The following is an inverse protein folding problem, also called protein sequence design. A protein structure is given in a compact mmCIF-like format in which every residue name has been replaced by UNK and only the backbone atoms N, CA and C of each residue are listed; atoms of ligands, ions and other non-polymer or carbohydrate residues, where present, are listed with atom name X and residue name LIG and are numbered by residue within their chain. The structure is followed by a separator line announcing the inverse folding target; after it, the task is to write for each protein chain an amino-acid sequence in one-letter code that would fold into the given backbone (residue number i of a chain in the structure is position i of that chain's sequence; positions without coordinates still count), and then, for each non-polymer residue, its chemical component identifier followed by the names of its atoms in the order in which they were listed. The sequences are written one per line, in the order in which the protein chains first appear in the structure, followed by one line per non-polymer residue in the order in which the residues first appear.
data_IF_531034967469
#
_entry.id   IF_531034967469
#
_cell.length_a   1.000
_cell.length_b   1.000
_cell.length_c   1.000
_cell.angle_alpha   90.00
_cell.angle_beta   90.00
_cell.angle_gamma   90.00
#
_symmetry.space_group_name_H-M   'P 1'
#
loop_
_entity.id
_entity.type
_entity.pdbx_description
1 polymer ?
#
# COMPACT_ATOMS: atom_id res chain seq x y z
N UNK A 1 36.31 -7.62 15.98
CA UNK A 1 35.51 -8.22 16.33
C UNK A 1 34.05 -7.43 16.81
N UNK A 2 32.77 -7.29 16.32
CA UNK A 2 32.21 -6.22 16.27
C UNK A 2 31.32 -6.70 17.69
N UNK A 3 30.34 -5.80 18.43
CA UNK A 3 29.85 -5.82 19.06
C UNK A 3 28.53 -4.96 18.60
N UNK A 4 27.32 -5.64 19.15
CA UNK A 4 26.12 -5.36 19.16
C UNK A 4 25.18 -4.81 20.42
N UNK A 5 24.84 -3.78 20.57
CA UNK A 5 24.11 -3.22 21.35
C UNK A 5 22.85 -2.44 20.87
N UNK A 6 22.04 -2.38 22.19
CA UNK A 6 20.95 -1.75 21.78
C UNK A 6 21.20 0.34 22.02
N UNK A 7 20.69 0.77 20.91
CA UNK A 7 20.43 2.10 20.92
C UNK A 7 19.77 2.41 22.10
N UNK A 8 20.62 4.02 22.04
CA UNK A 8 19.25 4.86 23.16
C UNK A 8 18.15 5.43 21.96
N UNK A 9 17.63 5.41 21.10
CA UNK A 9 16.42 5.47 20.07
C UNK A 9 16.23 3.85 20.51
N UNK A 10 14.45 3.90 20.48
CA UNK A 10 13.60 2.98 21.20
C UNK A 10 13.46 1.96 19.87
N UNK A 11 14.19 0.57 19.94
CA UNK A 11 13.78 -0.68 19.18
C UNK A 11 14.55 -0.16 17.69
N UNK A 12 15.84 0.14 17.92
CA UNK A 12 17.07 0.56 17.21
C UNK A 12 18.10 -0.52 17.68
N UNK A 13 18.57 -1.49 17.31
CA UNK A 13 20.24 -2.30 17.46
C UNK A 13 21.22 -1.40 17.03
N UNK A 14 22.11 -0.99 17.53
CA UNK A 14 23.34 -0.53 16.81
C UNK A 14 24.94 -1.70 16.89
N UNK A 15 25.34 -1.78 15.82
CA UNK A 15 26.89 -2.24 15.85
C UNK A 15 28.02 -1.44 15.51
N UNK A 16 29.57 -1.86 16.46
CA UNK A 16 30.12 -1.11 16.83
C UNK A 16 31.62 -1.95 16.25
N UNK A 17 32.40 -1.32 15.94
CA UNK A 17 33.67 -2.06 15.34
C UNK A 17 34.74 -1.75 16.84
N UNK A 18 36.03 -2.54 16.89
CA UNK A 18 36.70 -2.79 17.69
C UNK A 18 37.80 -1.02 18.24
N UNK A 19 37.14 0.17 17.10
CA UNK A 19 37.68 1.36 17.70
C UNK A 19 36.71 2.04 18.06
N UNK A 20 35.39 1.32 18.43
CA UNK A 20 33.82 2.02 18.88
C UNK A 20 33.30 2.82 17.97
N UNK A 21 33.55 2.62 16.76
CA UNK A 21 32.58 3.38 15.32
C UNK A 21 31.63 2.71 14.79
N UNK A 22 30.68 3.47 15.11
CA UNK A 22 29.47 3.28 14.22
C UNK A 22 29.46 2.40 13.24
N UNK A 23 29.19 1.14 12.87
CA UNK A 23 29.34 0.32 11.83
C UNK A 23 27.72 -0.13 10.90
N UNK A 24 27.11 -0.49 11.85
CA UNK A 24 25.55 -0.70 11.11
C UNK A 24 24.72 -0.50 12.26
N UNK A 25 23.48 -0.28 12.22
CA UNK A 25 22.15 0.43 12.44
C UNK A 25 20.98 -1.00 11.96
N UNK A 26 20.06 -1.45 12.74
CA UNK A 26 19.16 -2.25 12.63
C UNK A 26 17.84 -1.62 13.56
N UNK A 27 16.46 -1.42 12.42
CA UNK A 27 15.47 -0.82 12.93
C UNK A 27 14.55 -1.92 13.29
N UNK A 28 13.24 -1.47 14.41
CA UNK A 28 12.65 -2.87 14.62
C UNK A 28 10.81 -2.12 14.64
N UNK A 29 10.00 -2.55 13.85
CA UNK A 29 9.02 -1.34 14.12
C UNK A 29 7.52 -2.38 14.14
N UNK A 30 7.72 -2.86 15.21
CA UNK A 30 6.23 -3.60 15.29
C UNK A 30 4.64 -2.35 15.16
N UNK A 31 3.69 -3.11 14.59
CA UNK A 31 2.37 -2.41 14.09
C UNK A 31 1.55 -3.39 14.36
N UNK A 32 0.26 -2.99 14.42
CA UNK A 32 -1.18 -4.30 13.88
C UNK A 32 -1.47 -3.92 12.07
N UNK A 33 -1.40 -4.61 11.88
CA UNK A 33 -2.14 -4.37 10.57
C UNK A 33 -3.30 -3.55 10.49
N UNK A 34 -4.01 -3.58 9.38
CA UNK A 34 -4.96 -2.86 8.77
C UNK A 34 -6.26 -3.84 8.82
N UNK A 35 -7.51 -3.91 8.34
CA UNK A 35 -8.57 -5.02 8.87
C UNK A 35 -8.79 -5.53 7.57
N UNK A 36 -7.97 -5.64 7.01
CA UNK A 36 -8.17 -6.37 5.46
C UNK A 36 -7.43 -7.88 5.64
N UNK A 37 -7.03 -8.69 7.06
CA UNK A 37 -6.86 -10.16 6.98
C UNK A 37 -8.02 -10.30 7.91
N UNK A 38 -8.26 -11.59 7.83
CA UNK A 38 -9.49 -11.96 8.37
C UNK A 38 -9.17 -12.53 10.09
N UNK A 39 -7.64 -12.65 10.51
CA UNK A 39 -7.44 -12.55 11.81
C UNK A 39 -6.91 -11.39 11.85
N UNK A 40 -6.73 -10.87 13.60
CA UNK A 40 -5.77 -9.99 13.54
C UNK A 40 -4.42 -10.38 13.23
N UNK A 41 -3.70 -9.59 12.71
CA UNK A 41 -2.26 -9.80 12.50
C UNK A 41 -1.77 -8.39 13.22
N UNK A 42 -0.25 -8.58 13.40
CA UNK A 42 0.33 -8.20 13.87
C UNK A 42 2.02 -8.12 12.91
N UNK A 43 2.35 -6.95 12.14
CA UNK A 43 3.54 -6.76 11.48
C UNK A 43 4.85 -6.51 12.22
N UNK A 44 5.81 -7.13 12.02
CA UNK A 44 6.96 -6.61 12.59
C UNK A 44 7.94 -6.69 11.66
N UNK A 45 7.41 -5.03 11.09
CA UNK A 45 8.74 -4.89 9.96
C UNK A 45 10.01 -4.41 10.52
N UNK A 46 11.01 -4.93 9.92
CA UNK A 46 12.66 -4.35 10.12
C UNK A 46 13.55 -3.61 9.12
N UNK A 47 14.67 -3.30 9.26
CA UNK A 47 15.39 -2.75 8.56
C UNK A 47 16.86 -2.70 8.79
N UNK A 48 18.16 -2.90 7.84
CA UNK A 48 19.44 -3.38 8.67
C UNK A 48 20.23 -2.65 7.52
N UNK A 49 20.82 -1.51 8.13
CA UNK A 49 22.14 -0.65 7.23
C UNK A 49 23.38 -1.03 8.04
N UNK A 50 24.34 -1.53 7.19
CA UNK A 50 25.51 -2.09 7.50
C UNK A 50 26.35 -1.19 6.84
N UNK A 51 27.58 -0.32 7.01
CA UNK A 51 28.22 0.36 6.47
C UNK A 51 28.94 -0.76 5.22
N UNK A 52 29.42 -0.14 3.75
CA UNK A 52 30.59 -1.24 3.16
C UNK A 52 31.73 -1.61 3.68
N UNK A 53 31.84 -2.28 4.65
CA UNK A 53 33.42 -2.85 5.27
C UNK A 53 33.14 -4.36 4.90
N UNK A 54 34.65 -4.35 5.29
CA UNK A 54 35.06 -6.02 6.03
C UNK A 54 34.36 -6.38 6.82
N UNK A 55 33.32 -7.96 6.66
CA UNK A 55 32.63 -8.52 7.50
C UNK A 55 31.51 -8.04 7.54
N UNK A 56 30.78 -7.07 6.47
CA UNK A 56 29.33 -6.32 6.49
C UNK A 56 28.48 -7.61 6.52
N UNK A 57 28.35 -8.74 5.85
CA UNK A 57 27.60 -10.19 5.97
C UNK A 57 27.52 -10.77 7.14
N UNK A 58 28.91 -10.49 8.20
CA UNK A 58 28.79 -11.22 9.14
C UNK A 58 27.95 -9.76 10.30
N UNK A 59 28.58 -8.89 9.69
CA UNK A 59 27.71 -8.52 10.92
C UNK A 59 25.99 -8.24 10.50
N UNK A 60 25.82 -7.96 9.24
CA UNK A 60 24.02 -7.94 8.76
C UNK A 60 23.33 -9.57 9.43
N UNK A 61 24.26 -10.41 9.54
CA UNK A 61 23.46 -12.09 9.80
C UNK A 61 23.38 -11.67 11.59
N UNK A 62 24.53 -11.34 12.32
CA UNK A 62 24.29 -11.09 13.74
C UNK A 62 23.23 -10.27 14.11
N UNK A 63 23.29 -9.08 13.47
CA UNK A 63 21.65 -8.23 13.78
C UNK A 63 20.67 -8.75 12.96
N UNK A 64 20.68 -9.32 12.04
CA UNK A 64 19.09 -10.37 11.92
C UNK A 64 18.72 -11.61 12.79
N UNK A 65 19.95 -11.88 13.63
CA UNK A 65 19.49 -13.12 14.59
C UNK A 65 18.82 -12.40 15.42
N UNK A 66 19.77 -11.26 16.12
CA UNK A 66 19.07 -10.25 16.91
C UNK A 66 17.54 -10.07 16.58
N UNK A 67 17.27 -9.36 15.74
CA UNK A 67 15.93 -8.85 15.35
C UNK A 67 14.99 -9.91 15.54
N UNK A 68 15.50 -11.24 14.82
CA UNK A 68 14.59 -12.48 14.96
C UNK A 68 14.51 -13.00 16.38
N UNK A 69 15.77 -12.96 17.32
CA UNK A 69 14.98 -13.01 18.71
C UNK A 69 14.02 -12.09 19.44
N UNK A 70 14.40 -10.73 18.67
CA UNK A 70 13.48 -9.76 19.43
C UNK A 70 12.19 -10.12 19.01
N UNK A 71 12.11 -10.03 18.05
CA UNK A 71 10.59 -10.46 16.71
C UNK A 71 9.35 -11.61 17.83
N UNK A 72 10.72 -12.81 18.21
CA UNK A 72 9.73 -13.61 18.95
C UNK A 72 9.59 -13.54 19.96
N UNK A 73 10.12 -12.47 21.34
CA UNK A 73 9.65 -12.41 21.97
C UNK A 73 8.32 -11.18 22.10
N UNK A 74 8.30 -10.58 21.25
CA UNK A 74 7.24 -9.48 21.03
C UNK A 74 6.27 -10.41 20.52
N UNK A 75 6.28 -11.54 19.54
CA UNK A 75 5.18 -12.76 19.69
C UNK A 75 4.65 -13.08 20.75
N UNK A 76 4.97 -13.10 21.88
CA UNK A 76 4.61 -13.93 23.19
C UNK A 76 3.67 -12.85 23.60
N UNK A 77 3.64 -11.53 23.41
CA UNK A 77 2.66 -10.64 23.93
C UNK A 77 1.34 -10.76 23.02
N UNK A 78 1.47 -11.63 22.00
CA UNK A 78 0.35 -11.21 21.11
C UNK A 78 -0.24 -12.86 20.34
N UNK A 79 -0.54 -13.58 21.25
CA UNK A 79 -0.86 -14.81 21.03
C UNK A 79 -1.85 -15.30 20.23
N UNK A 80 -3.23 -13.85 20.50
CA UNK A 80 -4.29 -14.51 19.67
C UNK A 80 -4.06 -13.45 17.65
N UNK A 81 -2.81 -12.98 17.69
CA UNK A 81 -2.85 -12.60 16.62
C UNK A 81 -1.47 -13.25 15.79
N UNK A 82 -1.93 -13.75 14.42
CA UNK A 82 -1.17 -14.07 13.48
C UNK A 82 0.30 -12.85 13.33
N UNK A 83 1.46 -13.37 14.07
CA UNK A 83 2.88 -12.20 13.86
C UNK A 83 3.23 -12.60 13.02
N UNK A 84 4.08 -11.46 11.97
CA UNK A 84 4.42 -11.74 10.47
C UNK A 84 6.03 -10.92 10.71
N UNK A 85 6.65 -11.47 10.62
CA UNK A 85 8.38 -10.47 10.75
C UNK A 85 8.81 -10.25 9.43
N UNK A 86 9.33 -9.28 8.83
CA UNK A 86 9.26 -9.24 7.65
C UNK A 86 10.35 -7.79 7.25
N UNK A 87 10.66 -7.45 5.93
CA UNK A 87 11.55 -6.51 5.57
C UNK A 87 10.92 -6.49 3.81
N UNK A 88 10.88 -5.10 3.41
CA UNK A 88 10.38 -4.96 2.24
C UNK A 88 11.32 -4.49 1.49
N UNK A 89 11.45 -4.59 -0.12
CA UNK A 89 12.49 -4.64 -0.85
C UNK A 89 11.90 -3.64 -2.09
N UNK A 90 12.69 -2.97 -2.65
CA UNK A 90 12.18 -2.56 -4.34
C UNK A 90 12.37 -3.89 -4.84
N UNK A 91 11.58 -3.78 -5.95
CA UNK A 91 11.90 -5.28 -6.79
C UNK A 91 12.87 -4.88 -7.66
N UNK A 92 13.96 -4.53 -7.64
CA UNK A 92 15.49 -4.08 -8.49
C UNK A 92 16.12 -4.01 -7.67
N UNK A 93 15.98 -4.24 -6.25
CA UNK A 93 17.03 -3.96 -5.15
C UNK A 93 17.18 -5.88 -5.20
N UNK A 94 17.87 -6.41 -6.05
CA UNK A 94 18.53 -7.92 -6.13
C UNK A 94 19.16 -8.18 -5.05
N UNK A 95 20.18 -7.27 -4.51
CA UNK A 95 21.13 -8.01 -3.60
C UNK A 95 20.15 -8.57 -1.88
N UNK A 96 19.59 -7.12 -1.74
CA UNK A 96 18.55 -7.58 -0.53
C UNK A 96 17.39 -8.74 -0.90
N UNK A 97 17.05 -8.69 -1.88
CA UNK A 97 16.02 -10.18 -2.09
C UNK A 97 16.19 -11.09 -2.33
N UNK A 98 18.30 -11.26 -2.66
CA UNK A 98 18.26 -12.37 -2.12
C UNK A 98 19.23 -12.91 -1.11
N UNK A 99 19.56 -11.90 -0.23
CA UNK A 99 19.82 -12.10 0.86
C UNK A 99 18.78 -12.42 1.71
N UNK A 100 17.46 -11.48 2.04
CA UNK A 100 16.64 -12.09 2.81
C UNK A 100 16.07 -13.18 2.21
N UNK A 101 15.76 -13.78 1.15
CA UNK A 101 15.07 -14.98 0.49
C UNK A 101 16.05 -16.06 0.86
N UNK A 102 17.09 -16.13 1.44
CA UNK A 102 18.39 -16.74 1.73
C UNK A 102 18.13 -17.46 3.16
N UNK A 103 17.54 -16.30 3.84
CA UNK A 103 17.21 -16.88 5.31
C UNK A 103 16.61 -17.79 5.46
N UNK A 104 16.26 -18.66 6.48
CA UNK A 104 15.05 -19.99 6.68
C UNK A 104 14.25 -19.10 7.01
N UNK A 105 13.00 -19.93 6.69
CA UNK A 105 11.87 -19.74 6.68
C UNK A 105 11.06 -18.28 6.28
N UNK A 106 12.06 -17.85 5.51
CA UNK A 106 11.70 -16.00 4.89
C UNK A 106 11.20 -16.31 3.34
N UNK A 107 9.88 -16.01 3.19
CA UNK A 107 9.76 -16.20 1.53
C UNK A 107 9.18 -14.49 1.28
N UNK A 108 9.33 -14.84 -0.13
CA UNK A 108 8.63 -13.72 -0.81
C UNK A 108 7.30 -13.78 -1.07
N UNK A 109 6.17 -13.99 -0.08
CA UNK A 109 4.67 -14.32 -0.50
C UNK A 109 3.90 -12.70 -0.66
N UNK A 110 4.29 -11.77 -0.10
CA UNK A 110 3.72 -10.35 -0.28
C UNK A 110 4.18 -9.36 -0.87
N UNK A 111 3.65 -8.36 -1.26
CA UNK A 111 4.31 -6.95 -2.01
C UNK A 111 3.32 -6.25 -2.58
N UNK A 112 3.84 -4.91 -3.24
CA UNK A 112 3.18 -4.02 -4.15
C UNK A 112 3.06 -4.04 -5.35
N UNK A 113 1.80 -4.50 -5.67
CA UNK A 113 1.52 -4.80 -6.97
C UNK A 113 1.13 -3.64 -7.63
N UNK A 114 1.30 -3.26 -8.99
CA UNK A 114 0.65 -2.40 -10.05
C UNK A 114 -0.02 -3.24 -10.53
N UNK A 115 -1.88 -3.42 -11.12
CA UNK A 115 -2.53 -3.83 -11.80
C UNK A 115 -2.94 -2.70 -12.58
N UNK A 116 -3.18 -3.31 -13.99
CA UNK A 116 -3.70 -2.72 -15.13
C UNK A 116 -5.20 -3.14 -15.82
N UNK A 117 -5.91 -2.23 -16.58
CA UNK A 117 -6.89 -2.67 -17.45
C UNK A 117 -6.47 -1.89 -18.15
N UNK A 118 -6.85 -2.63 -19.72
CA UNK A 118 -6.39 -1.77 -21.13
C UNK A 118 -7.97 -1.44 -21.46
N UNK A 119 -8.45 -0.22 -21.61
CA UNK A 119 -9.88 0.36 -21.55
C UNK A 119 -9.96 0.31 -23.59
N UNK A 120 -11.07 -0.74 -24.34
CA UNK A 120 -11.63 -0.44 -25.45
C UNK A 120 -12.26 1.36 -25.69
N UNK A 121 -12.46 1.90 -26.78
CA UNK A 121 -12.88 2.81 -27.13
C UNK A 121 -14.75 2.18 -27.26
N UNK A 122 -14.85 0.97 -27.20
CA UNK A 122 -16.44 0.07 -27.68
C UNK A 122 -16.86 -0.36 -26.57
N UNK A 123 -16.11 -0.30 -25.51
CA UNK A 123 -16.35 -0.92 -24.13
C UNK A 123 -17.83 -0.51 -23.46
N UNK A 124 -18.50 -1.57 -23.26
CA UNK A 124 -19.71 -0.98 -22.31
C UNK A 124 -19.68 -1.81 -21.11
N UNK A 125 -19.72 -0.78 -19.90
CA UNK A 125 -19.60 -1.24 -18.60
C UNK A 125 -21.28 -1.45 -18.00
N UNK A 126 -21.91 -2.69 -17.56
CA UNK A 126 -23.24 -3.13 -16.83
C UNK A 126 -22.61 -2.49 -15.06
N UNK A 127 -23.54 -1.05 -14.82
CA UNK A 127 -23.58 -0.36 -13.91
C UNK A 127 -24.87 -0.99 -12.64
N UNK A 128 -24.36 -1.41 -11.65
CA UNK A 128 -25.79 -1.79 -11.19
C UNK A 128 -26.25 -0.22 -10.66
N UNK A 129 -27.64 -0.63 -10.73
CA UNK A 129 -28.44 0.37 -9.52
C UNK A 129 -28.66 -0.32 -8.03
N UNK A 130 -27.90 0.58 -7.43
CA UNK A 130 -27.83 0.17 -6.04
C UNK A 130 -28.72 1.58 -5.51
N UNK A 131 -29.85 0.89 -4.74
CA UNK A 131 -30.81 1.83 -3.74
C UNK A 131 -30.72 2.31 -2.66
N UNK A 132 -30.98 3.84 -2.86
CA UNK A 132 -30.02 4.82 -2.16
C UNK A 132 -29.23 5.70 -2.09
N UNK A 133 -28.81 4.88 -3.55
CA UNK A 133 -27.41 5.58 -3.45
C UNK A 133 -26.98 5.90 -5.21
N UNK A 134 -27.02 7.63 -5.20
CA UNK A 134 -26.52 8.69 -5.98
C UNK A 134 -24.82 8.72 -6.48
N UNK A 135 -24.39 8.52 -8.19
CA UNK A 135 -23.35 8.44 -8.11
C UNK A 135 -23.15 9.93 -9.14
N UNK A 136 -22.16 10.61 -8.61
CA UNK A 136 -21.81 11.77 -8.81
C UNK A 136 -20.27 12.71 -9.18
N UNK A 137 -19.99 13.20 -10.06
CA UNK A 137 -18.37 13.62 -10.18
C UNK A 137 -18.97 15.08 -9.07
N UNK A 138 -17.42 15.45 -8.16
CA UNK A 138 -17.22 16.24 -7.52
C UNK A 138 -16.64 17.10 -8.24
N UNK A 139 -17.07 18.19 -8.36
CA UNK A 139 -16.43 19.48 -8.57
C UNK A 139 -15.79 20.37 -8.24
N UNK A 140 -15.48 20.20 -6.58
CA UNK A 140 -14.42 20.69 -5.97
C UNK A 140 -14.32 22.01 -5.82
N UNK A 141 -15.66 23.34 -6.41
CA UNK A 141 -16.36 24.21 -6.54
C UNK A 141 -15.62 24.98 -5.02
N UNK A 142 -16.24 24.34 -4.35
CA UNK A 142 -15.75 24.97 -2.46
C UNK A 142 -15.30 23.74 -2.11
N UNK A 143 -14.14 24.41 -0.38
CA UNK A 143 -13.51 23.17 0.17
C UNK A 143 -14.54 22.53 0.67
N UNK A 144 -15.69 22.72 0.73
CA UNK A 144 -16.73 21.51 1.69
C UNK A 144 -16.65 20.41 1.56
N UNK A 145 -16.69 19.96 -0.42
CA UNK A 145 -16.71 18.56 -0.93
C UNK A 145 -15.42 18.15 -0.60
N UNK A 146 -14.14 19.02 -0.62
CA UNK A 146 -12.57 18.47 0.10
C UNK A 146 -12.58 18.11 1.36
N UNK A 147 -13.50 18.79 1.98
CA UNK A 147 -13.35 18.28 3.55
C UNK A 147 -13.87 17.48 3.60
N UNK A 148 -15.71 17.36 3.36
CA UNK A 148 -15.99 15.66 3.58
C UNK A 148 -15.79 14.62 2.73
N UNK A 149 -14.95 14.65 1.67
CA UNK A 149 -13.79 13.56 1.02
C UNK A 149 -12.86 13.48 2.20
N UNK A 150 -12.44 14.26 3.06
CA UNK A 150 -10.96 13.79 3.38
C UNK A 150 -11.31 13.12 4.63
N UNK A 151 -12.52 13.89 5.90
CA UNK A 151 -13.25 13.08 6.59
C UNK A 151 -14.00 11.63 6.70
N UNK A 152 -14.04 11.40 5.48
CA UNK A 152 -14.93 9.97 5.12
C UNK A 152 -13.67 9.15 5.10
N UNK A 153 -12.77 9.53 4.42
CA UNK A 153 -11.56 8.68 3.23
C UNK A 153 -11.04 8.40 4.68
N UNK A 154 -10.03 9.51 5.78
CA UNK A 154 -9.80 9.23 7.32
C UNK A 154 -10.75 8.22 7.86
N UNK A 155 -11.65 8.21 7.36
CA UNK A 155 -12.36 6.99 8.66
C UNK A 155 -11.94 5.51 8.52
N UNK A 156 -11.51 5.39 7.08
CA UNK A 156 -10.82 4.31 6.29
C UNK A 156 -9.76 4.16 6.11
N UNK A 157 -8.77 4.65 5.95
CA UNK A 157 -7.38 4.64 6.22
C UNK A 157 -6.70 5.55 7.01
N UNK A 158 -5.76 4.68 7.74
CA UNK A 158 -4.41 5.02 8.54
C UNK A 158 -3.86 6.30 8.60
N UNK A 159 -3.58 6.23 7.32
CA UNK A 159 -2.65 7.07 6.29
C UNK A 159 -3.55 8.12 5.23
N UNK A 160 -4.46 8.83 5.26
CA UNK A 160 -5.65 9.43 4.43
C UNK A 160 -4.71 10.60 3.80
N UNK A 161 -5.70 11.41 2.99
CA UNK A 161 -5.12 12.52 2.42
C UNK A 161 -5.11 13.90 3.68
N UNK A 162 -4.82 14.60 3.62
CA UNK A 162 -5.46 16.65 3.69
C UNK A 162 -5.84 16.48 3.02
N UNK A 163 -6.68 17.85 3.63
CA UNK A 163 -7.14 19.12 2.37
C UNK A 163 -6.06 19.51 1.27
N UNK A 164 -4.73 19.55 2.18
CA UNK A 164 -3.77 20.23 1.01
C UNK A 164 -3.45 19.40 0.04
N UNK A 165 -3.36 18.08 0.41
CA UNK A 165 -2.95 16.93 -0.35
C UNK A 165 -4.22 17.09 -1.61
N UNK A 166 -5.24 17.01 -1.58
CA UNK A 166 -5.97 16.97 -2.67
C UNK A 166 -6.19 18.03 -3.61
N UNK A 167 -5.66 19.15 -2.51
CA UNK A 167 -5.53 20.92 -3.35
C UNK A 167 -3.99 20.85 -4.70
N UNK A 168 -2.88 20.15 -3.70
CA UNK A 168 -1.81 19.77 -4.66
C UNK A 168 -2.03 18.57 -6.06
N UNK A 169 -2.99 17.99 -5.41
CA UNK A 169 -3.19 16.88 -6.65
C UNK A 169 -4.09 17.21 -7.93
N UNK A 170 -5.25 18.45 -7.18
CA UNK A 170 -5.97 18.81 -8.27
C UNK A 170 -5.22 19.99 -9.33
N UNK A 171 -4.30 20.69 -8.32
CA UNK A 171 -3.79 21.74 -8.90
C UNK A 171 -2.26 21.49 -10.17
N UNK A 172 -1.94 20.19 -9.73
CA UNK A 172 -0.53 20.01 -10.43
C UNK A 172 -1.16 19.06 -11.50
N UNK A 173 -2.34 18.58 -11.83
CA UNK A 173 -2.74 17.20 -12.69
C UNK A 173 -3.74 17.37 -12.84
N UNK A 174 -4.08 16.96 -14.74
CA UNK A 174 -5.36 16.87 -15.30
C UNK A 174 -5.83 15.23 -14.27
N UNK A 175 -7.14 15.26 -12.97
CA UNK A 175 -7.80 14.23 -12.67
C UNK A 175 -9.50 14.50 -12.54
N UNK A 176 -9.90 13.39 -12.04
CA UNK A 176 -11.30 13.74 -11.62
C UNK A 176 -11.62 13.07 -10.31
N UNK A 177 -13.16 13.18 -9.81
CA UNK A 177 -13.42 12.30 -8.68
C UNK A 177 -14.80 12.01 -8.78
N UNK A 178 -15.08 10.78 -8.53
CA UNK A 178 -16.63 10.53 -8.32
C UNK A 178 -16.87 9.73 -7.06
N UNK A 179 -17.87 10.15 -6.51
CA UNK A 179 -18.23 10.10 -4.97
C UNK A 179 -19.62 8.94 -5.20
N UNK A 180 -19.76 8.22 -4.84
CA UNK A 180 -20.96 7.71 -4.23
C UNK A 180 -21.49 8.37 -2.97
N UNK A 181 -22.78 8.63 -2.99
CA UNK A 181 -23.47 9.99 -2.05
C UNK A 181 -25.08 8.71 -1.37
N UNK A 182 -24.76 8.82 0.05
CA UNK A 182 -26.40 8.03 0.21
C UNK A 182 -26.89 9.41 1.17
N UNK A 183 -28.36 9.86 0.90
CA UNK A 183 -28.68 11.08 1.39
C UNK A 183 -27.66 12.05 1.76
N UNK A 184 -26.91 12.82 1.00
CA UNK A 184 -26.41 13.64 0.37
C UNK A 184 -25.01 13.48 1.32
N UNK A 185 -24.66 12.49 2.06
CA UNK A 185 -23.63 12.04 2.52
C UNK A 185 -22.48 11.65 1.54
N UNK A 186 -21.05 11.22 1.31
CA UNK A 186 -20.42 10.73 0.64
C UNK A 186 -20.03 9.83 1.42
N UNK A 187 -20.28 8.35 0.99
CA UNK A 187 -20.19 6.98 2.11
C UNK A 187 -19.01 5.79 0.41
N UNK A 188 -18.83 6.60 -0.13
CA UNK A 188 -17.19 6.41 -1.12
C UNK A 188 -17.31 7.21 -1.95
N UNK A 189 -15.73 7.28 -2.36
CA UNK A 189 -14.97 7.85 -3.44
C UNK A 189 -14.21 7.44 -4.04
N UNK A 190 -13.64 7.64 -5.83
CA UNK A 190 -12.85 7.46 -6.56
C UNK A 190 -11.90 8.66 -6.90
N UNK A 191 -10.90 8.48 -6.81
CA UNK A 191 -9.44 9.85 -6.78
C UNK A 191 -9.03 9.11 -8.33
N UNK A 192 -9.28 9.59 -9.31
CA UNK A 192 -8.09 9.20 -10.93
C UNK A 192 -7.55 10.40 -11.45
N UNK A 193 -5.98 10.09 -11.24
CA UNK A 193 -5.34 11.20 -12.14
C UNK A 193 -4.84 10.62 -13.44
N UNK A 194 -4.27 11.09 -14.77
CA UNK A 194 -3.90 11.28 -15.89
C UNK A 194 -2.48 11.39 -15.32
N UNK A 195 -1.87 10.56 -16.09
CA UNK A 195 -0.38 10.43 -15.42
C UNK A 195 0.22 10.58 -17.33
N UNK A 196 1.59 10.53 -17.66
CA UNK A 196 1.98 10.47 -18.78
C UNK A 196 3.55 9.21 -18.44
N UNK A 197 3.94 8.56 -19.78
CA UNK A 197 4.75 7.66 -19.31
C UNK A 197 5.96 8.16 -19.90
N UNK A 198 7.03 7.52 -20.34
CA UNK A 198 8.28 8.05 -21.23
C UNK A 198 8.21 8.11 -22.04
N UNK A 199 7.28 7.42 -22.78
CA UNK A 199 6.92 8.02 -24.62
C UNK A 199 5.77 8.91 -24.82
N UNK A 200 5.63 9.34 -23.34
CA UNK A 200 4.30 10.24 -23.28
C UNK A 200 2.94 9.90 -23.60
N UNK A 201 2.76 8.89 -23.81
CA UNK A 201 1.45 8.15 -23.50
C UNK A 201 0.67 8.23 -22.32
N UNK A 202 -0.80 8.31 -22.36
CA UNK A 202 -1.24 9.16 -21.22
C UNK A 202 -2.23 7.90 -20.78
N UNK A 203 -1.39 7.59 -19.36
CA UNK A 203 -2.69 6.62 -18.78
C UNK A 203 -3.59 6.84 -17.34
N UNK A 204 -4.50 6.10 -17.02
CA UNK A 204 -5.20 6.75 -15.62
C UNK A 204 -4.28 6.47 -14.17
N UNK A 205 -4.26 6.51 -13.38
CA UNK A 205 -3.83 6.10 -12.25
C UNK A 205 -5.12 6.29 -11.27
N UNK A 206 -5.33 5.35 -10.60
CA UNK A 206 -6.13 5.09 -9.59
C UNK A 206 -5.62 5.57 -8.22
N UNK A 207 -5.64 7.13 -7.52
CA UNK A 207 -5.00 7.55 -6.33
C UNK A 207 -5.53 7.01 -5.43
N UNK A 208 -6.59 7.57 -5.06
CA UNK A 208 -7.41 6.69 -4.31
C UNK A 208 -8.75 5.93 -4.87
N UNK A 209 -9.10 5.13 -3.57
CA UNK A 209 -10.35 4.50 -3.87
C UNK A 209 -11.25 4.00 -2.14
N UNK A 210 -11.97 4.47 -1.83
CA UNK A 210 -12.62 3.83 -0.62
C UNK A 210 -14.33 3.89 -0.67
N UNK A 211 -14.70 3.08 0.28
CA UNK A 211 -16.06 3.14 0.13
C UNK A 211 -16.29 2.81 2.30
N UNK A 212 -17.18 3.65 2.57
CA UNK A 212 -17.29 3.43 4.05
C UNK A 212 -17.43 1.91 4.94
N UNK A 213 -17.31 1.76 5.91
CA UNK A 213 -17.02 0.61 6.14
C UNK A 213 -18.45 -0.71 5.86
N UNK A 214 -19.51 -0.13 6.57
CA UNK A 214 -21.22 0.10 6.66
C UNK A 214 -21.63 -0.28 5.28
N UNK A 215 -21.06 0.29 4.41
CA UNK A 215 -21.50 0.06 2.47
C UNK A 215 -20.57 -0.70 1.94
N UNK A 216 -19.78 -0.92 2.40
CA UNK A 216 -19.02 -2.40 1.95
C UNK A 216 -19.75 -3.72 1.46
N UNK A 217 -19.33 -4.52 0.13
CA UNK A 217 -20.08 -5.39 -0.20
C UNK A 217 -21.32 -5.11 -1.11
N UNK A 218 -21.94 -4.38 -1.16
CA UNK A 218 -23.37 -3.38 -1.72
C UNK A 218 -22.70 -3.23 -3.42
N UNK A 219 -21.50 -3.63 -3.88
CA UNK A 219 -21.06 -3.29 -5.06
C UNK A 219 -20.57 -1.55 -5.24
N UNK A 220 -20.76 -1.20 -4.52
CA UNK A 220 -20.16 0.76 -4.44
C UNK A 220 -18.52 0.60 -5.32
N UNK A 221 -18.10 0.22 -4.61
CA UNK A 221 -16.39 0.39 -5.06
C UNK A 221 -16.38 -0.09 -6.76
N UNK A 222 -16.92 -1.18 -7.15
CA UNK A 222 -17.26 -1.78 -8.64
C UNK A 222 -17.67 -0.98 -9.09
N UNK A 223 -18.93 -0.34 -8.98
CA UNK A 223 -19.34 0.84 -9.89
C UNK A 223 -18.87 2.43 -9.65
N UNK A 224 -18.05 2.62 -9.01
CA UNK A 224 -16.71 3.89 -8.95
C UNK A 224 -15.79 3.30 -10.05
N UNK A 225 -15.45 2.51 -10.06
CA UNK A 225 -14.51 1.71 -11.25
C UNK A 225 -14.86 1.71 -12.22
N UNK A 226 -16.43 1.09 -12.56
CA UNK A 226 -16.93 1.20 -14.05
C UNK A 226 -17.39 2.72 -14.46
N UNK A 227 -17.40 3.69 -13.42
CA UNK A 227 -18.26 4.82 -13.55
C UNK A 227 -16.41 5.76 -14.21
N UNK A 228 -15.65 5.58 -13.68
CA UNK A 228 -14.46 6.37 -14.28
C UNK A 228 -13.68 5.17 -15.70
N UNK A 229 -14.13 4.28 -15.58
CA UNK A 229 -13.81 3.67 -16.96
C UNK A 229 -14.72 4.49 -18.28
N UNK A 230 -15.57 4.55 -17.97
CA UNK A 230 -16.59 5.21 -18.76
C UNK A 230 -16.19 6.64 -19.14
N UNK A 231 -15.96 7.84 -18.03
CA UNK A 231 -15.02 8.87 -18.05
C UNK A 231 -13.47 8.80 -19.06
N UNK A 232 -12.83 8.08 -18.29
CA UNK A 232 -11.42 7.52 -18.68
C UNK A 232 -11.58 7.13 -20.56
N UNK A 233 -12.97 6.34 -20.85
CA UNK A 233 -13.44 6.34 -22.61
C UNK A 233 -13.51 7.68 -23.34
N UNK A 234 -14.03 8.29 -22.42
CA UNK A 234 -14.68 10.05 -23.21
C UNK A 234 -13.32 10.39 -23.34
N UNK A 235 -12.16 10.86 -22.69
CA UNK A 235 -11.33 11.10 -22.56
C UNK A 235 -10.57 10.65 -23.70
N UNK A 236 -10.40 10.02 -23.86
CA UNK A 236 -9.59 9.03 -24.97
C UNK A 236 -8.21 8.54 -24.17
N UNK A 237 -8.23 8.04 -23.00
CA UNK A 237 -7.10 7.34 -21.87
C UNK A 237 -7.68 5.61 -22.47
N UNK A 238 -6.43 4.92 -22.70
CA UNK A 238 -6.90 3.62 -22.96
C UNK A 238 -6.53 2.47 -22.15
N UNK A 239 -5.89 3.20 -21.08
CA UNK A 239 -4.88 2.08 -19.89
C UNK A 239 -5.41 2.93 -18.29
N UNK A 240 -5.79 1.91 -17.80
CA UNK A 240 -5.96 2.06 -16.16
C UNK A 240 -5.36 1.42 -15.21
N UNK A 241 -4.27 2.46 -14.44
CA UNK A 241 -3.20 1.54 -13.35
C UNK A 241 -3.74 2.28 -12.23
N UNK A 242 -3.45 0.74 -11.05
CA UNK A 242 -3.31 1.07 -9.72
C UNK A 242 -2.37 0.35 -8.53
N UNK A 243 -1.71 1.14 -7.58
CA UNK A 243 -1.06 -0.15 -6.80
C UNK A 243 -1.85 -0.54 -5.70
N UNK A 244 -1.63 -1.96 -5.27
CA UNK A 244 -2.34 -2.57 -4.54
C UNK A 244 -1.95 -3.14 -3.74
N UNK A 245 -1.27 -3.90 -1.90
CA UNK A 245 -1.07 -4.53 -1.38
C UNK A 245 -1.35 -5.91 -1.72
N UNK A 246 -0.87 -7.31 -2.42
CA UNK A 246 -1.01 -8.23 -2.64
C UNK A 246 -1.55 -9.53 -1.72
N UNK A 247 -1.60 -8.65 -0.66
CA UNK A 247 -2.61 -9.56 0.19
C UNK A 247 -3.86 -9.25 0.87
N UNK A 248 -4.27 -7.74 0.16
CA UNK A 248 -5.59 -6.96 0.24
C UNK A 248 -6.69 -7.70 -0.64
N UNK A 249 -6.89 -9.19 -0.41
CA UNK A 249 -7.56 -9.93 -1.33
C UNK A 249 -9.25 -9.51 -1.62
N UNK A 250 -9.38 -8.66 -0.43
CA UNK A 250 -10.89 -8.08 -0.71
C UNK A 250 -10.57 -6.68 -2.24
N UNK A 251 -9.53 -6.29 -1.76
CA UNK A 251 -9.73 -5.00 -3.05
C UNK A 251 -9.26 -6.08 -4.32
N UNK A 252 -7.98 -6.77 -4.44
CA UNK A 252 -8.01 -7.66 -5.50
C UNK A 252 -8.95 -8.12 -6.37
N UNK A 253 -9.93 -9.03 -5.48
CA UNK A 253 -11.49 -9.96 -6.01
C UNK A 253 -12.16 -8.87 -6.69
N UNK A 254 -12.08 -7.10 -6.24
CA UNK A 254 -12.87 -6.29 -6.80
C UNK A 254 -12.50 -5.96 -8.30
N UNK A 255 -11.07 -5.38 -7.84
CA UNK A 255 -10.24 -4.77 -9.13
C UNK A 255 -10.51 -5.94 -10.31
N UNK A 256 -10.29 -7.25 -9.92
CA UNK A 256 -9.99 -8.41 -11.16
C UNK A 256 -11.45 -8.62 -11.81
N UNK A 257 -12.90 -8.33 -10.61
CA UNK A 257 -14.21 -8.85 -11.35
C UNK A 257 -14.50 -7.30 -12.32
N UNK A 258 -13.56 -6.27 -12.36
CA UNK A 258 -13.72 -5.74 -13.47
C UNK A 258 -12.85 -5.18 -14.21
N UNK A 259 -11.88 -6.44 -14.76
CA UNK A 259 -10.57 -6.52 -15.34
C UNK A 259 -9.18 -6.27 -15.55
N UNK A 260 -9.20 -5.91 -14.21
CA UNK A 260 -7.87 -5.24 -14.01
C UNK A 260 -6.85 -6.53 -13.88
N UNK A 261 -5.72 -7.09 -14.40
CA UNK A 261 -4.98 -7.78 -14.31
C UNK A 261 -3.75 -7.49 -13.27
N UNK A 262 -2.55 -8.14 -13.01
CA UNK A 262 -1.30 -7.85 -12.56
C UNK A 262 -0.33 -7.34 -13.79
N UNK A 263 0.08 -6.56 -13.89
CA UNK A 263 1.08 -5.77 -14.60
C UNK A 263 2.84 -6.31 -14.16
N UNK A 264 3.21 -5.68 -13.10
CA UNK A 264 4.17 -5.75 -12.71
C UNK A 264 4.24 -5.67 -11.23
N UNK A 265 5.32 -5.84 -10.36
CA UNK A 265 5.61 -6.07 -8.37
C UNK A 265 6.56 -4.68 -8.70
N UNK A 266 6.27 -3.76 -7.44
CA UNK A 266 6.88 -2.43 -7.44
C UNK A 266 7.79 -2.80 -6.25
N UNK A 267 7.36 -3.84 -5.09
CA UNK A 267 7.62 -3.93 -3.69
C UNK A 267 7.61 -5.03 -3.61
N UNK A 268 8.96 -6.37 -2.60
CA UNK A 268 8.73 -7.23 -2.35
C UNK A 268 9.22 -7.54 -0.72
N UNK A 269 7.96 -8.19 -0.26
CA UNK A 269 7.65 -7.94 1.32
C UNK A 269 8.36 -9.82 1.67
N UNK A 270 9.55 -9.46 1.83
CA UNK A 270 10.22 -11.03 2.49
C UNK A 270 10.30 -11.47 4.23
N UNK A 271 9.27 -12.26 4.13
CA UNK A 271 9.10 -12.48 5.64
C UNK A 271 9.24 -13.75 6.42
N UNK A 272 8.51 -14.15 7.31
CA UNK A 272 8.10 -15.12 8.09
C UNK A 272 6.96 -14.91 9.11
N UNK A 273 6.12 -16.17 9.10
CA UNK A 273 4.91 -15.86 10.43
C UNK A 273 5.74 -16.45 11.63
N UNK A 274 5.56 -16.18 12.45
CA UNK A 274 5.86 -17.00 14.10
C UNK A 274 5.22 -17.55 14.84
#
# INVERSE_FOLDING_TARGET
MYTIKDSERKNTIEAYDDEENLVGEAMICPFKASDIHEKPRMNIYFDINVNDIEGKNEIKDQMFDEIIKRSRAIRENYKDFVVKVYHCCFSDDKENIEYYSSKAGFKNDEGMYIIKKELMHEESFEIKEIEGVDFCNLQFEDEHEMMELVEKQNKVFTSGYSVEDLKNLKDNNQWFSIAAKHKGEIIGNIVVVIKEDESKIKYAWVDDLFVSKEWRKFGIGKNLILKAFKELIALGIKESRLEVWSDNKRALSAYESVGYKFYKQTECSIGMFL
#
